data_IF_145207767175
#
_entry.id   IF_145207767175
#
_cell.length_a   1.000
_cell.length_b   1.000
_cell.length_c   1.000
_cell.angle_alpha   90.00
_cell.angle_beta   90.00
_cell.angle_gamma   90.00
#
_symmetry.space_group_name_H-M   'P 1'
#
loop_
_entity.id
_entity.type
_entity.pdbx_description
1 polymer ?
#
# COMPACT_ATOMS: atom_id res chain seq x y z
N UNK A 1 75.11 -17.12 -51.05
CA UNK A 1 74.57 -16.04 -50.26
C UNK A 1 73.26 -15.64 -49.59
N UNK A 2 73.61 -15.62 -48.06
CA UNK A 2 71.83 -15.45 -47.23
C UNK A 2 71.68 -13.73 -47.10
N UNK A 3 70.80 -13.17 -47.68
CA UNK A 3 69.91 -12.11 -46.89
C UNK A 3 69.42 -12.28 -45.60
N UNK A 4 70.27 -11.11 -45.05
CA UNK A 4 69.60 -10.26 -43.48
C UNK A 4 68.48 -9.86 -43.56
N UNK A 5 67.78 -10.15 -43.14
CA UNK A 5 66.65 -9.10 -42.34
C UNK A 5 66.67 -8.60 -41.19
N UNK A 6 66.26 -7.13 -41.21
CA UNK A 6 66.14 -6.69 -39.87
C UNK A 6 65.45 -6.89 -38.73
N UNK A 7 66.04 -7.31 -37.42
CA UNK A 7 64.57 -7.32 -36.72
C UNK A 7 64.33 -5.83 -36.03
N UNK A 8 63.04 -5.61 -36.39
CA UNK A 8 61.88 -4.60 -35.41
C UNK A 8 62.37 -4.76 -34.05
N UNK A 9 62.33 -4.02 -33.02
CA UNK A 9 62.44 -4.70 -31.84
C UNK A 9 61.23 -3.58 -31.41
N UNK A 10 60.18 -3.45 -31.20
CA UNK A 10 59.02 -3.22 -31.07
C UNK A 10 58.70 -2.89 -29.19
N UNK A 11 59.22 -1.88 -28.71
CA UNK A 11 59.18 -1.38 -27.62
C UNK A 11 57.41 -0.83 -27.60
N UNK A 12 57.12 -1.43 -27.02
CA UNK A 12 55.02 -1.14 -26.75
C UNK A 12 55.10 -0.09 -25.52
N UNK A 13 55.03 1.20 -25.61
CA UNK A 13 55.15 2.18 -24.74
C UNK A 13 53.20 2.50 -23.80
N UNK A 14 52.82 1.63 -23.67
CA UNK A 14 51.33 2.09 -23.21
C UNK A 14 50.11 1.93 -22.60
N UNK A 15 51.31 0.98 -20.88
CA UNK A 15 50.63 -0.12 -20.28
C UNK A 15 50.93 1.58 -18.88
N UNK A 16 52.24 2.06 -19.19
CA UNK A 16 52.24 3.10 -17.44
C UNK A 16 51.48 4.36 -17.96
N UNK A 17 51.23 5.29 -18.93
CA UNK A 17 50.25 5.95 -18.64
C UNK A 17 48.89 6.26 -18.60
N UNK A 18 48.05 4.82 -18.62
CA UNK A 18 47.16 4.93 -18.29
C UNK A 18 46.48 4.61 -17.17
N UNK A 19 47.59 3.68 -15.89
CA UNK A 19 47.65 3.35 -14.48
C UNK A 19 47.73 5.06 -14.17
N UNK A 20 48.71 5.79 -14.62
CA UNK A 20 48.98 6.73 -13.72
C UNK A 20 47.64 7.87 -13.53
N UNK A 21 47.02 8.05 -14.88
CA UNK A 21 46.01 8.89 -15.43
C UNK A 21 44.87 8.75 -14.50
N UNK A 22 44.09 7.16 -13.87
CA UNK A 22 43.55 6.48 -12.78
C UNK A 22 43.88 6.74 -11.84
N UNK A 23 45.31 6.53 -11.15
CA UNK A 23 45.71 7.24 -9.87
C UNK A 23 45.46 8.41 -9.80
N UNK A 24 46.18 9.59 -10.71
CA UNK A 24 45.45 11.11 -10.56
C UNK A 24 43.87 11.18 -10.13
N UNK A 25 43.06 10.57 -11.09
CA UNK A 25 42.17 10.64 -10.81
C UNK A 25 41.26 10.49 -9.48
N UNK A 26 42.11 9.43 -9.24
CA UNK A 26 41.19 8.99 -7.60
C UNK A 26 41.85 9.59 -6.83
N UNK A 27 43.09 10.03 -7.11
CA UNK A 27 43.15 11.42 -5.81
C UNK A 27 42.59 12.50 -5.90
N UNK A 28 42.12 13.19 -6.79
CA UNK A 28 41.56 14.07 -6.73
C UNK A 28 40.29 14.00 -6.85
N UNK A 29 39.38 12.78 -6.84
CA UNK A 29 38.22 12.08 -6.26
C UNK A 29 38.19 12.49 -4.91
N UNK A 30 39.32 11.62 -4.08
CA UNK A 30 39.61 11.87 -2.73
C UNK A 30 39.91 13.34 -2.09
N UNK A 31 40.42 14.23 -2.44
CA UNK A 31 40.71 15.64 -2.15
C UNK A 31 39.74 16.40 -2.71
N UNK A 32 38.73 15.98 -3.49
CA UNK A 32 37.55 16.80 -3.75
C UNK A 32 36.21 16.11 -2.30
N UNK A 33 36.14 15.12 -1.89
CA UNK A 33 35.56 14.25 -1.11
C UNK A 33 36.13 14.92 0.43
N UNK A 34 37.76 15.12 0.28
CA UNK A 34 37.93 15.52 1.78
C UNK A 34 37.50 16.84 2.50
N UNK A 35 37.62 17.69 0.75
CA UNK A 35 37.09 19.11 0.53
C UNK A 35 35.80 19.47 0.96
N UNK A 36 35.05 18.33 0.70
CA UNK A 36 33.32 18.28 1.29
C UNK A 36 33.14 18.25 2.19
N UNK A 37 34.11 16.73 3.26
CA UNK A 37 33.96 16.80 4.55
C UNK A 37 34.01 17.59 5.38
N UNK A 38 35.39 18.42 5.04
CA UNK A 38 36.06 19.84 5.92
C UNK A 38 34.92 20.60 6.05
N UNK A 39 34.42 20.91 4.47
CA UNK A 39 33.17 21.96 4.53
C UNK A 39 31.84 22.02 5.71
N UNK A 40 31.20 20.19 5.18
CA UNK A 40 30.48 19.91 5.73
C UNK A 40 30.84 19.84 7.32
N UNK A 41 31.94 19.66 8.28
CA UNK A 41 31.84 19.74 9.55
C UNK A 41 32.41 21.18 9.66
N UNK A 42 32.81 21.79 9.32
CA UNK A 42 32.87 23.25 9.42
C UNK A 42 31.00 24.22 9.95
N UNK A 43 30.35 23.68 8.29
CA UNK A 43 28.86 24.08 8.41
C UNK A 43 27.85 23.40 9.74
N UNK A 44 28.64 21.81 10.16
CA UNK A 44 28.05 21.63 11.42
C UNK A 44 28.42 22.26 12.85
N UNK A 45 29.90 22.93 12.74
CA UNK A 45 29.85 23.69 13.72
C UNK A 45 29.46 24.70 13.86
N UNK A 46 29.18 25.40 12.61
CA UNK A 46 28.55 27.14 12.98
C UNK A 46 27.41 26.94 13.15
N UNK A 47 26.83 26.21 12.61
CA UNK A 47 24.94 25.90 12.82
C UNK A 47 24.62 24.56 13.38
N UNK A 48 24.29 24.42 14.24
CA UNK A 48 23.56 23.03 14.97
C UNK A 48 22.46 22.77 14.12
N UNK A 49 21.46 23.62 13.79
CA UNK A 49 20.07 23.06 12.78
C UNK A 49 20.55 22.37 11.74
N UNK A 50 21.90 22.61 10.94
CA UNK A 50 22.00 21.99 9.85
C UNK A 50 22.53 20.65 10.06
N UNK A 51 22.29 20.60 11.37
CA UNK A 51 22.42 18.64 11.58
C UNK A 51 21.25 17.91 11.83
N UNK A 52 20.33 19.21 12.12
CA UNK A 52 19.06 18.79 12.42
C UNK A 52 18.26 18.95 10.84
N UNK A 53 18.28 19.50 10.22
CA UNK A 53 18.38 19.54 9.00
C UNK A 53 18.34 18.28 8.10
N UNK A 54 19.95 18.01 8.31
CA UNK A 54 20.45 16.90 7.59
C UNK A 54 19.62 15.50 7.68
N UNK A 55 18.96 15.84 9.56
CA UNK A 55 18.79 13.91 9.97
C UNK A 55 17.34 14.05 9.68
N UNK A 56 16.60 15.15 9.33
CA UNK A 56 15.39 14.94 9.37
C UNK A 56 14.80 15.85 8.23
N UNK A 57 15.56 17.04 7.31
CA UNK A 57 14.89 17.35 6.15
C UNK A 57 14.61 16.48 5.17
N UNK A 58 15.17 15.51 4.91
CA UNK A 58 14.61 14.63 3.62
C UNK A 58 13.39 13.67 4.33
N UNK A 59 13.67 13.56 5.34
CA UNK A 59 12.00 12.98 5.63
C UNK A 59 10.82 13.72 6.34
N UNK A 60 11.13 15.04 6.78
CA UNK A 60 9.90 16.16 6.55
C UNK A 60 9.59 16.37 4.61
N UNK A 61 10.55 16.34 3.98
CA UNK A 61 10.43 16.97 2.53
C UNK A 61 9.47 15.87 2.12
N UNK A 62 9.95 14.33 1.94
CA UNK A 62 9.32 13.34 2.01
C UNK A 62 7.81 13.52 2.65
N UNK A 63 7.71 13.01 3.48
CA UNK A 63 6.40 13.58 4.19
C UNK A 63 5.54 14.71 3.65
N UNK A 64 6.10 15.70 3.53
CA UNK A 64 5.36 16.93 2.90
C UNK A 64 4.80 16.72 1.50
N UNK A 65 6.06 16.20 0.56
CA UNK A 65 5.73 15.10 -0.87
C UNK A 65 4.69 14.34 -0.67
N UNK A 66 4.58 13.70 0.28
CA UNK A 66 3.79 12.31 0.43
C UNK A 66 2.18 12.93 0.76
N UNK A 67 2.22 14.10 1.80
CA UNK A 67 1.21 14.28 2.12
C UNK A 67 0.40 15.29 0.62
N UNK A 68 1.13 16.02 0.43
CA UNK A 68 0.90 16.79 -1.14
C UNK A 68 0.70 15.83 -2.53
N UNK A 69 1.07 14.90 -2.56
CA UNK A 69 0.47 13.52 -3.27
C UNK A 69 -0.96 13.28 -3.07
N UNK A 70 -1.32 12.97 -1.49
CA UNK A 70 -2.43 12.85 -1.43
C UNK A 70 -4.03 14.12 -1.68
N UNK A 71 -3.26 15.06 -1.55
CA UNK A 71 -3.82 16.60 -2.02
C UNK A 71 -4.47 16.47 -3.81
N UNK A 72 -3.58 15.96 -4.46
CA UNK A 72 -3.64 16.18 -5.82
C UNK A 72 -4.48 14.61 -5.95
N UNK A 73 -3.95 13.51 -5.48
CA UNK A 73 -4.59 11.86 -5.63
C UNK A 73 -6.45 12.06 -5.03
N UNK A 74 -6.74 13.55 -4.78
CA UNK A 74 -8.69 13.21 -3.95
C UNK A 74 -9.34 14.04 -5.39
N UNK A 75 -8.90 13.86 -6.41
CA UNK A 75 -9.24 14.10 -7.83
C UNK A 75 -9.43 12.83 -8.91
N UNK A 76 -8.73 11.84 -8.60
CA UNK A 76 -9.31 10.50 -9.42
C UNK A 76 -8.71 9.41 -9.87
N UNK A 77 -8.78 8.22 -10.33
CA UNK A 77 -8.01 7.14 -10.63
C UNK A 77 -7.53 7.34 -12.19
N UNK A 78 -7.32 8.40 -12.62
CA UNK A 78 -6.87 8.68 -13.75
C UNK A 78 -5.28 8.45 -14.06
N UNK A 79 -4.90 8.38 -13.04
CA UNK A 79 -3.24 8.21 -12.13
C UNK A 79 -2.87 6.64 -12.16
N UNK A 80 -3.74 5.97 -12.86
CA UNK A 80 -3.57 4.52 -12.81
C UNK A 80 -2.68 4.03 -12.98
N UNK A 81 -2.08 4.09 -14.53
CA UNK A 81 -0.99 3.66 -14.93
C UNK A 81 0.58 4.01 -14.78
N UNK A 82 0.93 5.31 -14.03
CA UNK A 82 1.57 5.88 -13.54
C UNK A 82 1.43 4.78 -11.98
N UNK A 83 0.76 4.50 -10.98
CA UNK A 83 0.39 3.75 -10.10
C UNK A 83 1.21 2.16 -10.25
N UNK A 84 0.73 1.72 -11.25
CA UNK A 84 1.22 0.60 -11.95
C UNK A 84 3.13 0.25 -12.70
N UNK A 85 3.64 1.48 -12.96
CA UNK A 85 4.88 1.95 -13.22
C UNK A 85 5.37 1.93 -12.19
N UNK A 86 5.29 2.70 -11.13
CA UNK A 86 5.66 2.96 -9.54
C UNK A 86 6.01 1.69 -9.47
N UNK A 87 5.15 0.97 -8.83
CA UNK A 87 5.21 -0.83 -8.63
C UNK A 87 5.90 -1.37 -9.25
N UNK A 88 5.85 -1.81 -10.28
CA UNK A 88 6.82 -2.35 -11.26
C UNK A 88 8.33 -2.14 -10.53
N UNK A 89 8.49 -0.88 -10.69
CA UNK A 89 9.64 0.10 -10.39
C UNK A 89 10.21 -0.28 -9.14
N UNK A 90 9.44 -0.21 -7.84
CA UNK A 90 9.50 -0.54 -6.55
C UNK A 90 9.87 -2.08 -6.94
N UNK A 91 9.21 -3.02 -7.48
CA UNK A 91 9.48 -4.74 -7.56
C UNK A 91 10.91 -4.63 -8.01
N UNK A 92 11.11 -3.78 -9.30
CA UNK A 92 12.62 -4.02 -10.01
C UNK A 92 13.44 -3.79 -8.97
N UNK A 93 13.66 -2.53 -8.43
CA UNK A 93 14.48 -2.24 -7.33
C UNK A 93 14.64 -2.96 -6.36
N UNK A 94 13.69 -3.51 -5.94
CA UNK A 94 13.34 -5.00 -4.97
C UNK A 94 14.51 -6.16 -5.35
N UNK A 95 14.10 -6.63 -6.36
CA UNK A 95 14.71 -7.81 -6.97
C UNK A 95 16.27 -7.50 -7.15
N UNK A 96 16.42 -6.03 -7.89
CA UNK A 96 18.15 -6.12 -8.14
C UNK A 96 18.38 -5.83 -6.49
N UNK A 97 18.13 -5.07 -5.82
CA UNK A 97 18.69 -5.13 -4.26
C UNK A 97 18.58 -6.74 -3.79
N UNK A 98 17.76 -7.49 -4.06
CA UNK A 98 18.01 -8.97 -3.26
C UNK A 98 18.72 -9.66 -3.90
N UNK A 99 19.37 -9.46 -4.95
CA UNK A 99 20.06 -9.80 -6.02
C UNK A 99 21.45 -9.37 -5.67
N UNK A 100 21.51 -8.00 -5.68
CA UNK A 100 22.85 -7.71 -5.31
C UNK A 100 23.32 -7.08 -3.89
N UNK A 101 22.59 -8.30 -2.73
CA UNK A 101 22.76 -8.16 -1.18
C UNK A 101 23.41 -9.87 -1.69
N UNK A 102 22.85 -10.79 -2.37
CA UNK A 102 23.79 -11.81 -2.12
C UNK A 102 25.40 -11.45 -3.05
N UNK A 103 25.39 -11.16 -4.06
CA UNK A 103 26.27 -10.78 -4.50
C UNK A 103 27.63 -9.61 -3.77
N UNK A 104 27.09 -9.10 -2.27
CA UNK A 104 27.53 -8.23 -1.08
C UNK A 104 28.18 -9.37 -0.70
N UNK A 105 28.64 -10.45 -0.66
CA UNK A 105 29.73 -10.83 0.12
C UNK A 105 31.45 -10.75 -1.34
N UNK A 106 31.29 -9.69 -1.96
CA UNK A 106 32.80 -9.26 -2.93
C UNK A 106 32.09 -8.01 -3.70
N UNK A 107 32.69 -7.17 -3.13
CA UNK A 107 33.69 -5.88 -3.41
C UNK A 107 32.62 -4.56 -4.06
N UNK A 108 31.49 -3.89 -2.92
CA UNK A 108 31.11 -2.60 -3.55
C UNK A 108 31.62 -1.58 -3.15
N UNK A 109 31.89 -0.54 -3.91
CA UNK A 109 32.09 0.97 -2.97
C UNK A 109 30.85 1.36 -1.59
N UNK A 110 31.03 1.56 -0.80
CA UNK A 110 29.79 1.77 0.61
C UNK A 110 28.77 2.86 -0.24
N UNK A 111 29.44 3.91 -1.07
CA UNK A 111 28.30 5.21 -1.08
C UNK A 111 27.37 4.24 -2.10
N UNK A 112 27.36 3.29 -3.25
CA UNK A 112 26.69 2.99 -4.07
C UNK A 112 25.55 2.01 -3.24
N UNK A 113 26.09 1.37 -2.06
CA UNK A 113 25.12 0.79 -1.16
C UNK A 113 24.38 1.88 -0.16
N UNK A 114 24.84 2.82 -0.02
CA UNK A 114 23.61 3.65 0.95
C UNK A 114 23.07 4.62 -0.54
N UNK A 115 23.18 4.85 -1.17
CA UNK A 115 22.36 5.62 -2.58
C UNK A 115 21.02 4.34 -2.83
N UNK A 116 21.61 3.02 -2.79
CA UNK A 116 20.65 1.94 -3.26
C UNK A 116 19.67 1.50 -1.90
N UNK A 117 20.05 2.05 -0.09
CA UNK A 117 19.24 1.47 0.45
C UNK A 117 18.30 2.74 0.80
N UNK A 118 18.56 4.00 0.46
CA UNK A 118 17.65 5.00 0.08
C UNK A 118 16.87 5.76 -0.51
N UNK A 119 17.22 4.65 -1.80
CA UNK A 119 16.33 4.42 -3.15
C UNK A 119 15.20 3.82 -2.71
N UNK A 120 15.67 2.57 -2.15
CA UNK A 120 14.68 1.51 -1.72
C UNK A 120 13.94 1.78 -0.74
N UNK A 121 14.29 2.95 0.77
CA UNK A 121 13.46 3.46 1.52
C UNK A 121 12.47 4.88 1.08
N UNK A 122 12.80 5.13 0.50
CA UNK A 122 12.23 6.65 -0.44
C UNK A 122 11.23 6.25 -1.42
N UNK A 123 11.22 4.72 -1.93
CA UNK A 123 10.13 4.16 -3.13
C UNK A 123 9.22 3.48 -2.22
N UNK A 124 9.29 2.61 -0.72
CA UNK A 124 8.53 1.92 -0.08
C UNK A 124 7.71 3.34 0.82
N UNK A 125 8.24 4.32 1.11
CA UNK A 125 7.75 5.57 1.56
C UNK A 125 6.83 6.32 0.47
N UNK A 126 7.17 6.26 -0.20
CA UNK A 126 6.21 7.22 -1.41
C UNK A 126 5.16 6.14 -1.65
N UNK A 127 5.10 4.63 -2.15
CA UNK A 127 4.02 4.10 -2.18
C UNK A 127 2.94 3.90 -1.10
N UNK A 128 3.80 3.62 0.50
CA UNK A 128 2.71 3.78 1.24
C UNK A 128 1.89 4.77 1.78
N UNK A 129 2.64 6.19 1.35
CA UNK A 129 1.76 7.20 1.56
C UNK A 129 0.72 7.15 0.39
N UNK A 130 0.71 6.77 -0.68
CA UNK A 130 -0.07 6.85 -1.89
C UNK A 130 -1.24 6.06 -1.42
N UNK A 131 -0.69 4.67 -1.30
CA UNK A 131 -1.82 3.31 -0.31
C UNK A 131 -2.61 4.40 0.88
N UNK A 132 -2.18 5.11 1.84
CA UNK A 132 -3.04 5.17 3.07
C UNK A 132 -4.45 6.00 2.83
N UNK A 133 -4.46 7.13 1.76
CA UNK A 133 -5.65 7.46 1.65
C UNK A 133 -6.49 6.72 1.10
N UNK A 134 -6.37 5.84 0.22
CA UNK A 134 -7.20 4.95 -0.39
C UNK A 134 -7.76 3.97 0.53
N UNK A 135 -6.52 3.14 1.04
CA UNK A 135 -7.41 2.29 2.34
C UNK A 135 -8.15 3.40 3.73
N UNK A 136 -7.70 4.63 3.97
CA UNK A 136 -8.28 5.22 4.32
C UNK A 136 -10.16 5.16 4.20
N UNK A 137 -10.31 5.73 2.97
CA UNK A 137 -10.97 6.03 2.17
C UNK A 137 -11.60 4.57 2.27
N UNK A 138 -11.88 3.73 2.31
CA UNK A 138 -12.40 2.24 2.33
C UNK A 138 -12.60 1.68 3.62
N UNK A 139 -12.08 2.23 4.81
CA UNK A 139 -11.90 1.75 6.33
C UNK A 139 -13.07 2.17 6.83
N UNK A 140 -13.69 1.14 7.32
CA UNK A 140 -14.36 1.53 8.54
C UNK A 140 -14.00 2.16 10.06
N UNK A 141 -13.81 3.36 10.30
CA UNK A 141 -13.15 3.70 11.90
C UNK A 141 -13.38 2.68 13.09
N UNK A 142 -14.70 2.16 12.76
CA UNK A 142 -15.29 1.74 14.03
C UNK A 142 -15.62 0.01 13.96
N UNK A 143 -14.79 -0.55 12.73
CA UNK A 143 -14.70 -1.46 12.45
C UNK A 143 -12.85 -2.63 12.72
N UNK A 144 -13.14 -3.49 12.32
CA UNK A 144 -11.81 -4.63 12.78
C UNK A 144 -10.98 -4.16 11.68
N UNK A 145 -11.74 -3.41 10.35
CA UNK A 145 -10.33 -3.27 9.51
C UNK A 145 -9.42 -2.21 9.82
N UNK A 146 -9.57 -1.21 10.77
CA UNK A 146 -9.05 -0.16 11.45
C UNK A 146 -7.49 -0.65 11.68
N UNK A 147 -7.39 -1.78 12.15
CA UNK A 147 -6.28 -2.80 12.25
C UNK A 147 -5.45 -3.00 11.33
N UNK A 148 -5.65 -2.93 9.67
CA UNK A 148 -4.72 -3.08 8.71
C UNK A 148 -4.58 -1.39 8.11
N UNK A 149 -5.19 -0.51 8.17
CA UNK A 149 -5.18 0.70 8.40
C UNK A 149 -3.98 1.41 9.26
N UNK A 150 -4.23 1.02 10.41
CA UNK A 150 -2.97 1.36 11.51
C UNK A 150 -1.74 0.81 10.89
N UNK A 151 -1.68 -0.44 10.58
CA UNK A 151 -0.09 -1.27 10.13
C UNK A 151 0.21 -0.54 9.48
N UNK A 152 -0.29 -0.31 7.64
CA UNK A 152 0.06 0.18 6.71
C UNK A 152 0.35 1.76 7.41
N UNK A 153 -0.41 2.35 8.16
CA UNK A 153 0.12 3.70 8.95
C UNK A 153 1.65 3.64 9.42
N UNK A 154 1.63 2.69 10.62
CA UNK A 154 2.84 2.50 11.00
C UNK A 154 4.12 2.22 10.29
N UNK A 155 3.94 1.07 9.50
CA UNK A 155 4.53 0.96 8.13
C UNK A 155 5.26 2.04 7.33
N UNK A 156 4.16 2.89 6.80
CA UNK A 156 4.35 4.42 6.27
C UNK A 156 5.83 5.17 6.94
N UNK A 157 4.70 5.43 8.40
CA UNK A 157 5.69 6.26 9.61
C UNK A 157 7.17 5.48 9.60
N UNK A 158 7.51 4.31 9.62
CA UNK A 158 7.82 3.91 9.80
C UNK A 158 9.24 3.91 9.08
N UNK A 159 9.04 4.16 7.35
CA UNK A 159 9.79 4.45 6.65
C UNK A 159 10.13 5.84 6.46
N UNK A 160 8.96 6.63 6.87
CA UNK A 160 9.39 8.19 6.59
C UNK A 160 10.75 8.79 7.54
N UNK A 161 10.59 8.25 8.93
CA UNK A 161 11.76 8.49 9.72
C UNK A 161 13.14 7.77 9.59
N UNK A 162 13.87 8.38 9.06
CA UNK A 162 15.09 7.87 8.71
C UNK A 162 15.85 7.08 9.70
N UNK A 163 16.07 7.48 11.04
CA UNK A 163 16.70 7.36 12.05
C UNK A 163 15.86 5.81 12.43
N UNK A 164 14.50 5.68 12.58
CA UNK A 164 13.68 4.59 12.44
C UNK A 164 14.01 3.58 11.56
N UNK A 165 13.93 3.94 10.59
CA UNK A 165 14.73 3.33 9.35
C UNK A 165 15.58 2.55 9.71
N UNK A 166 16.82 2.93 9.89
CA UNK A 166 17.92 2.52 10.20
C UNK A 166 18.21 1.95 11.20
N UNK A 167 17.64 1.95 12.61
CA UNK A 167 17.40 1.46 14.00
C UNK A 167 16.71 0.15 13.68
N UNK A 168 15.66 0.43 13.39
CA UNK A 168 14.39 -1.08 13.10
C UNK A 168 14.84 -1.88 11.64
N UNK A 169 14.72 -1.36 10.73
CA UNK A 169 14.48 -1.84 9.44
C UNK A 169 15.73 -2.52 9.16
N UNK A 170 16.67 -1.85 9.13
CA UNK A 170 18.35 -2.07 8.32
C UNK A 170 18.65 -3.35 9.46
N UNK A 171 18.55 -2.97 10.38
CA UNK A 171 19.19 -4.46 11.17
C UNK A 171 18.41 -5.66 11.44
N UNK A 172 17.40 -5.79 10.60
CA UNK A 172 16.48 -6.59 10.71
C UNK A 172 16.21 -7.10 9.28
N UNK A 173 16.70 -7.83 8.69
CA UNK A 173 16.14 -8.09 7.20
C UNK A 173 14.96 -8.85 7.12
N UNK A 174 15.03 -9.76 7.63
CA UNK A 174 13.24 -10.27 8.02
C UNK A 174 12.21 -9.42 7.96
N UNK A 175 12.29 -7.75 8.35
CA UNK A 175 11.38 -7.20 8.98
C UNK A 175 11.77 -6.29 7.19
N UNK A 176 12.41 -6.39 6.51
CA UNK A 176 12.30 -5.46 5.32
C UNK A 176 11.89 -6.21 4.28
N UNK A 177 11.78 -7.85 4.30
CA UNK A 177 11.02 -8.62 3.25
C UNK A 177 9.55 -8.62 3.46
N UNK A 178 9.33 -8.32 5.18
CA UNK A 178 7.78 -7.94 5.26
C UNK A 178 7.24 -6.96 5.32
N UNK A 179 8.24 -5.76 5.13
CA UNK A 179 7.72 -4.59 4.39
C UNK A 179 7.61 -4.67 3.12
N UNK A 180 8.48 -5.09 2.17
CA UNK A 180 8.14 -5.31 0.89
C UNK A 180 7.05 -5.94 0.75
N UNK A 181 6.44 -7.29 1.30
CA UNK A 181 5.61 -7.88 0.98
C UNK A 181 4.27 -7.44 1.32
N UNK A 182 3.84 -6.41 2.20
CA UNK A 182 3.49 -5.74 2.98
C UNK A 182 2.60 -4.91 1.75
N UNK A 183 4.14 -3.90 1.12
CA UNK A 183 3.96 -3.19 0.43
C UNK A 183 3.01 -3.38 -1.01
N UNK A 184 3.69 -4.78 -1.50
CA UNK A 184 3.31 -5.32 -2.75
C UNK A 184 1.59 -6.01 -2.28
N UNK A 185 2.15 -6.76 -1.35
CA UNK A 185 0.25 -6.89 -1.01
C UNK A 185 -0.53 -5.90 -1.32
N UNK A 186 -0.76 -4.97 -0.27
CA UNK A 186 -1.31 -3.43 -0.45
C UNK A 186 -1.64 -3.28 -1.37
N UNK A 187 -0.96 -2.71 -2.64
CA UNK A 187 -0.35 -2.41 -3.57
C UNK A 187 -1.49 -3.32 -4.89
N UNK A 188 -1.24 -4.56 -5.03
CA UNK A 188 -1.94 -5.56 -5.57
C UNK A 188 -3.20 -5.69 -5.23
N UNK A 189 -3.65 -5.31 -3.82
CA UNK A 189 -5.39 -5.70 -3.46
C UNK A 189 -6.22 -4.26 -3.71
N UNK A 190 -5.42 -2.91 -3.69
CA UNK A 190 -5.78 -2.41 -4.72
C UNK A 190 -5.50 -2.53 -6.15
N UNK A 191 -4.90 -2.38 -7.12
CA UNK A 191 -4.65 -3.04 -8.39
C UNK A 191 -6.26 -4.07 -8.86
N UNK A 192 -5.92 -5.08 -8.38
CA UNK A 192 -6.93 -6.41 -8.61
C UNK A 192 -8.23 -5.75 -8.85
N UNK A 193 -9.46 -5.05 -7.98
CA UNK A 193 -10.30 -4.55 -8.17
C UNK A 193 -10.47 -3.34 -9.54
N UNK A 194 -9.72 -2.46 -9.28
CA UNK A 194 -9.29 -1.58 -10.71
C UNK A 194 -9.32 -2.78 -12.37
N UNK A 195 -8.84 -3.94 -12.43
CA UNK A 195 -8.67 -4.45 -13.04
C UNK A 195 -9.97 -5.76 -13.60
N UNK A 196 -11.26 -5.27 -12.33
CA UNK A 196 -12.87 -5.92 -12.75
C UNK A 196 -12.90 -7.32 -11.66
N UNK A 197 -10.95 -7.44 -11.04
CA UNK A 197 -11.60 -8.75 -10.35
C UNK A 197 -12.12 -8.43 -8.45
N UNK A 198 -12.91 -9.35 -8.06
CA UNK A 198 -13.67 -8.83 -7.47
C UNK A 198 -13.25 -8.92 -5.96
N UNK A 199 -13.24 -7.71 -5.30
CA UNK A 199 -12.57 -7.60 -3.82
C UNK A 199 -11.93 -8.57 -2.61
N UNK A 200 -13.13 -9.67 -2.66
CA UNK A 200 -12.32 -11.09 -1.57
C UNK A 200 -10.87 -12.32 -2.88
N UNK A 201 -11.90 -12.31 -4.24
CA UNK A 201 -10.05 -12.66 -4.87
C UNK A 201 -9.58 -12.45 -5.49
N UNK A 202 -9.62 -11.11 -5.44
CA UNK A 202 -8.26 -9.53 -5.70
C UNK A 202 -7.97 -9.55 -4.02
N UNK A 203 -7.95 -9.77 -3.09
CA UNK A 203 -7.26 -9.52 -2.13
C UNK A 203 -6.49 -11.58 -1.98
N UNK A 204 -6.64 -12.34 -2.23
CA UNK A 204 -6.24 -13.71 -2.27
C UNK A 204 -5.35 -13.81 -2.85
N UNK A 205 -5.49 -13.01 -4.56
CA UNK A 205 -4.50 -13.55 -5.75
C UNK A 205 -3.77 -12.31 -5.42
N UNK A 206 -3.94 -11.03 -4.55
CA UNK A 206 -2.77 -10.23 -4.06
C UNK A 206 -1.78 -10.63 -2.87
N UNK A 207 -1.98 -11.89 -2.52
CA UNK A 207 -1.87 -12.46 -1.05
C UNK A 207 -0.72 -13.19 -2.21
N UNK A 208 -1.45 -13.94 -2.80
CA UNK A 208 -0.08 -15.33 -3.74
C UNK A 208 0.48 -14.50 -4.74
N UNK A 209 0.23 -13.35 -4.96
CA UNK A 209 1.12 -12.58 -5.78
C UNK A 209 2.58 -11.82 -5.42
N UNK A 210 1.81 -11.54 -4.18
CA UNK A 210 3.16 -10.57 -3.50
C UNK A 210 4.29 -11.92 -3.23
N UNK A 211 4.26 -12.99 -2.71
CA UNK A 211 4.98 -13.95 -2.41
C UNK A 211 5.78 -14.78 -3.29
N UNK A 212 5.09 -14.95 -4.71
CA UNK A 212 5.25 -15.01 -6.19
C UNK A 212 6.43 -14.25 -6.47
N UNK A 213 5.93 -12.90 -6.23
CA UNK A 213 6.80 -11.26 -6.41
C UNK A 213 7.98 -11.47 -5.71
N UNK A 214 8.27 -11.94 -4.65
CA UNK A 214 8.93 -11.96 -3.47
C UNK A 214 10.33 -13.29 -4.04
N UNK A 215 9.75 -14.39 -4.93
CA UNK A 215 10.55 -15.50 -5.50
C UNK A 215 12.32 -15.14 -5.58
N UNK A 216 12.96 -14.05 -5.95
CA UNK A 216 14.08 -14.22 -5.85
C UNK A 216 14.78 -13.45 -4.54
N UNK A 217 13.93 -13.44 -3.62
CA UNK A 217 14.12 -13.18 -2.27
C UNK A 217 14.44 -14.36 -1.48
N UNK A 218 13.27 -15.21 -2.24
CA UNK A 218 13.79 -16.53 -1.36
C UNK A 218 14.74 -17.74 -2.09
N UNK A 219 15.93 -17.31 -2.94
CA UNK A 219 16.75 -17.81 -3.66
C UNK A 219 18.35 -17.55 -2.50
N UNK A 220 18.20 -18.56 -2.09
CA UNK A 220 19.66 -18.91 -1.51
C UNK A 220 20.76 -19.02 -2.31
N UNK A 221 22.21 -18.56 -1.84
CA UNK A 221 23.24 -18.97 -2.49
C UNK A 221 24.17 -20.45 -2.87
N UNK A 222 23.15 -21.33 -2.14
CA UNK A 222 23.03 -22.81 -2.17
C UNK A 222 22.25 -23.52 -3.13
N UNK A 223 21.60 -22.67 -3.78
CA UNK A 223 20.42 -23.22 -4.57
C UNK A 223 20.57 -23.19 -6.16
N UNK A 224 21.43 -24.45 -6.58
CA UNK A 224 21.53 -24.71 -7.80
C UNK A 224 20.48 -24.47 -9.23
N UNK A 225 19.32 -24.44 -8.79
CA UNK A 225 18.60 -24.36 -9.42
C UNK A 225 17.00 -23.43 -9.10
N UNK A 226 15.88 -23.22 -9.76
CA UNK A 226 14.62 -22.45 -9.49
C UNK A 226 13.83 -23.01 -8.60
N UNK A 227 13.91 -24.76 -8.40
CA UNK A 227 13.04 -25.30 -7.89
C UNK A 227 12.69 -24.99 -6.55
N UNK A 228 13.91 -24.80 -5.98
CA UNK A 228 13.58 -24.80 -4.45
C UNK A 228 13.35 -23.50 -4.03
N UNK A 229 13.93 -22.66 -4.71
CA UNK A 229 12.89 -21.13 -4.51
C UNK A 229 11.53 -20.67 -4.88
N UNK A 230 11.05 -21.40 -5.97
CA UNK A 230 9.75 -21.62 -6.25
C UNK A 230 8.99 -22.33 -4.95
N UNK A 231 9.41 -23.74 -4.71
CA UNK A 231 8.71 -24.59 -3.69
C UNK A 231 8.72 -23.31 -1.96
N UNK A 232 9.61 -22.67 -2.02
CA UNK A 232 9.44 -21.80 -1.13
C UNK A 232 8.27 -20.31 -0.89
N UNK A 233 8.47 -20.31 -2.05
CA UNK A 233 7.55 -19.31 -2.65
C UNK A 233 6.32 -19.89 -2.82
N UNK A 234 6.20 -21.21 -3.16
CA UNK A 234 4.47 -21.90 -3.05
C UNK A 234 3.94 -22.23 -1.52
N UNK A 235 5.05 -22.77 -1.05
CA UNK A 235 4.72 -22.84 0.48
C UNK A 235 4.19 -21.21 1.16
N UNK A 236 4.93 -20.35 0.99
CA UNK A 236 4.49 -18.88 1.53
C UNK A 236 3.01 -18.54 0.76
N UNK A 237 2.92 -18.59 -0.27
CA UNK A 237 1.53 -18.29 -0.74
C UNK A 237 0.96 -18.86 -0.05
N UNK A 238 0.87 -20.35 -0.13
CA UNK A 238 -0.29 -21.39 0.81
C UNK A 238 -0.66 -20.55 2.24
N UNK A 239 1.02 -20.22 2.73
CA UNK A 239 -0.04 -19.97 4.05
C UNK A 239 -0.24 -18.75 4.36
N UNK A 240 0.30 -18.00 3.53
CA UNK A 240 -0.33 -16.75 3.53
C UNK A 240 -1.59 -16.73 3.10
N UNK A 241 -2.22 -17.41 1.71
CA UNK A 241 -3.42 -17.83 1.41
C UNK A 241 -4.40 -18.01 3.04
N UNK A 242 -3.98 -19.05 3.24
CA UNK A 242 -4.26 -20.11 5.02
C UNK A 242 -4.96 -18.60 5.86
N UNK A 243 -4.04 -18.16 6.18
CA UNK A 243 -4.04 -16.65 7.09
C UNK A 243 -4.77 -15.32 6.24
N UNK A 244 -5.13 -15.67 5.28
CA UNK A 244 -5.76 -13.97 4.31
C UNK A 244 -7.02 -14.75 4.70
N UNK A 245 -7.75 -16.03 4.21
CA UNK A 245 -8.86 -16.17 4.24
C UNK A 245 -9.78 -15.92 5.90
N UNK A 246 -9.74 -16.52 6.80
CA UNK A 246 -10.32 -16.16 7.69
C UNK A 246 -10.20 -14.46 8.28
N UNK A 247 -8.96 -13.93 7.82
CA UNK A 247 -8.67 -12.50 8.01
C UNK A 247 -9.27 -11.47 7.01
N UNK A 248 -9.83 -11.70 6.05
CA UNK A 248 -10.73 -11.46 5.10
C UNK A 248 -11.48 -10.26 5.25
N UNK A 249 -12.37 -10.24 6.38
CA UNK A 249 -12.46 -9.30 7.29
C UNK A 249 -12.25 -8.20 7.98
N UNK A 250 -10.47 -8.39 8.50
CA UNK A 250 -9.75 -6.90 9.40
C UNK A 250 -9.38 -6.13 7.82
N UNK A 251 -9.68 -6.60 6.64
CA UNK A 251 -8.80 -5.87 5.45
C UNK A 251 -9.42 -5.41 4.75
N UNK A 252 -9.77 -4.27 4.24
CA UNK A 252 -11.05 -3.46 4.05
C UNK A 252 -10.90 -3.61 2.34
N UNK A 253 -12.18 -3.97 1.86
CA UNK A 253 -12.38 -4.34 0.35
C UNK A 253 -12.07 -2.91 -0.37
N UNK A 254 -10.49 -2.47 -0.72
CA UNK A 254 -10.25 -1.25 -1.42
C UNK A 254 -10.35 -1.79 -2.73
N UNK A 255 -11.09 -0.99 -3.77
CA UNK A 255 -10.99 0.50 -3.27
C UNK A 255 -12.48 0.97 -3.16
N UNK A 256 -13.49 0.25 -2.73
CA UNK A 256 -14.68 0.47 -2.46
C UNK A 256 -14.75 0.76 -1.16
N UNK A 257 -16.35 2.25 -1.32
CA UNK A 257 -16.24 3.09 -0.28
C UNK A 257 -17.43 2.98 0.05
N UNK A 258 -18.15 3.40 0.67
CA UNK A 258 -19.47 4.45 1.15
C UNK A 258 -19.55 5.76 1.42
N UNK A 259 -20.05 6.56 0.08
CA UNK A 259 -19.65 7.53 -0.48
C UNK A 259 -21.05 8.55 -0.21
N UNK A 260 -22.25 7.50 0.44
CA UNK A 260 -22.97 8.56 0.97
C UNK A 260 -24.33 7.09 1.79
N UNK A 261 -24.66 7.47 2.96
CA UNK A 261 -25.40 6.19 3.54
C UNK A 261 -26.18 6.90 4.64
N UNK A 262 -27.59 6.64 4.70
CA UNK A 262 -28.65 7.43 5.70
C UNK A 262 -29.85 6.42 5.94
N UNK A 263 -30.17 6.79 7.42
CA UNK A 263 -31.64 6.39 7.43
C UNK A 263 -32.50 7.39 6.79
N UNK A 264 -33.60 6.67 6.11
CA UNK A 264 -35.18 7.57 5.86
C UNK A 264 -36.39 6.91 5.94
N UNK A 265 -37.31 8.27 5.82
CA UNK A 265 -38.63 7.14 5.82
C UNK A 265 -38.79 6.35 4.91
N UNK A 266 -38.45 6.79 3.71
CA UNK A 266 -38.61 6.35 2.54
C UNK A 266 -37.86 6.63 1.62
N UNK A 267 -37.38 5.68 0.45
CA UNK A 267 -36.81 5.88 -0.67
C UNK A 267 -37.60 5.72 -2.22
N UNK A 268 -37.73 6.97 -2.25
CA UNK A 268 -38.41 7.14 -3.92
C UNK A 268 -36.92 7.88 -5.09
N UNK A 269 -37.17 7.29 -6.34
CA UNK A 269 -36.55 7.44 -7.22
C UNK A 269 -34.64 7.29 -7.10
N UNK A 270 -34.17 6.05 -5.99
CA UNK A 270 -33.01 5.98 -5.49
C UNK A 270 -32.42 7.66 -4.63
N UNK A 271 -33.25 8.30 -3.91
CA UNK A 271 -33.16 8.82 -3.43
C UNK A 271 -33.70 8.97 -2.14
N UNK A 272 -33.32 9.51 -0.83
CA UNK A 272 -33.76 9.13 0.57
C UNK A 272 -34.78 10.26 0.50
N UNK A 273 -36.06 9.50 0.86
CA UNK A 273 -36.82 10.83 1.19
C UNK A 273 -36.88 11.01 3.20
N UNK A 274 -36.65 12.39 3.66
CA UNK A 274 -36.77 12.50 4.93
C UNK A 274 -35.82 11.32 5.32
N UNK A 275 -34.20 11.94 5.37
CA UNK A 275 -33.01 11.21 5.87
C UNK A 275 -33.29 12.08 7.15
N UNK A 276 -32.92 10.90 8.40
CA UNK A 276 -32.85 11.06 9.81
C UNK A 276 -31.62 10.15 10.04
N UNK A 277 -31.04 10.73 11.17
CA UNK A 277 -29.82 10.11 12.21
C UNK A 277 -30.71 10.13 13.78
N UNK A 278 -31.32 10.26 14.15
CA UNK A 278 -32.39 10.02 15.24
C UNK A 278 -33.71 10.37 14.61
N UNK A 279 -34.46 9.17 15.77
CA UNK A 279 -35.66 9.45 15.50
C UNK A 279 -36.72 8.92 16.51
N UNK A 280 -37.52 9.30 17.11
CA UNK A 280 -38.80 8.73 17.88
C UNK A 280 -39.12 7.25 17.50
N UNK A 281 -39.63 6.44 18.75
CA UNK A 281 -40.37 4.90 18.33
C UNK A 281 -41.46 5.19 17.74
N UNK A 282 -42.27 6.29 18.08
CA UNK A 282 -43.46 6.92 17.83
C UNK A 282 -43.47 6.80 16.42
N UNK A 283 -42.55 7.48 15.65
CA UNK A 283 -42.39 8.55 14.26
C UNK A 283 -42.11 6.73 13.52
N UNK A 284 -41.21 6.17 13.89
CA UNK A 284 -40.87 4.69 13.27
C UNK A 284 -42.50 3.76 13.20
N UNK A 285 -42.86 4.02 14.12
CA UNK A 285 -44.11 3.06 13.96
C UNK A 285 -45.21 4.00 12.97
N UNK A 286 -45.56 5.42 12.84
CA UNK A 286 -46.54 5.97 12.45
C UNK A 286 -45.89 5.99 10.53
N UNK A 287 -44.44 5.48 10.28
CA UNK A 287 -43.47 5.39 8.91
C UNK A 287 -44.14 3.89 8.72
N UNK A 288 -44.64 3.14 9.45
CA UNK A 288 -44.30 1.75 9.41
C UNK A 288 -42.92 1.27 8.44
N UNK A 289 -42.06 1.39 9.35
CA UNK A 289 -40.85 1.24 9.23
C UNK A 289 -39.77 1.68 8.88
N UNK A 290 -38.45 1.58 8.38
CA UNK A 290 -37.37 2.56 7.86
C UNK A 290 -36.90 1.79 6.93
N UNK A 291 -36.08 2.90 6.18
CA UNK A 291 -35.66 2.53 4.82
C UNK A 291 -34.05 3.07 4.73
N UNK A 292 -32.98 1.89 4.91
CA UNK A 292 -31.83 2.20 5.05
C UNK A 292 -31.12 2.65 3.30
N UNK A 293 -30.63 3.96 3.31
CA UNK A 293 -30.61 4.38 1.66
C UNK A 293 -28.85 3.87 2.00
N UNK A 294 -27.83 4.15 0.78
CA UNK A 294 -26.05 3.85 0.29
C UNK A 294 -26.06 3.90 -1.14
N UNK A 295 -24.86 4.57 -0.97
CA UNK A 295 -24.19 5.21 -2.42
C UNK A 295 -22.78 4.20 -1.79
N UNK A 296 -22.45 3.55 -2.69
CA UNK A 296 -21.05 2.53 -3.10
C UNK A 296 -20.61 3.04 -4.30
N UNK A 297 -19.11 3.95 -4.00
CA UNK A 297 -18.35 4.13 -4.85
C UNK A 297 -17.18 3.07 -5.33
N UNK A 298 -17.41 2.53 -6.10
CA UNK A 298 -16.52 1.49 -7.10
C UNK A 298 -15.95 1.89 -8.45
N UNK A 299 -14.75 1.13 -8.69
CA UNK A 299 -13.78 1.45 -9.72
C UNK A 299 -15.00 0.89 -10.96
N UNK A 300 -14.65 1.29 -12.21
CA UNK A 300 -15.42 1.27 -13.64
C UNK A 300 -15.47 -0.62 -13.72
N UNK A 301 -15.89 -1.00 -14.04
CA UNK A 301 -16.21 -2.54 -14.77
C UNK A 301 -16.31 -3.63 -13.51
N UNK A 302 -16.41 -2.84 -12.60
CA UNK A 302 -16.30 -4.32 -10.95
C UNK A 302 -17.70 -4.26 -10.78
N UNK A 303 -18.17 -5.66 -10.65
CA UNK A 303 -19.47 -5.92 -10.46
C UNK A 303 -19.19 -6.73 -9.20
N UNK A 304 -19.77 -6.49 -7.80
CA UNK A 304 -19.98 -7.06 -6.54
C UNK A 304 -21.07 -7.48 -5.96
N UNK A 305 -21.27 -8.42 -5.80
CA UNK A 305 -22.49 -8.44 -4.93
C UNK A 305 -22.94 -8.17 -3.52
N UNK A 306 -23.89 -7.09 -2.90
CA UNK A 306 -23.43 -6.53 -1.98
C UNK A 306 -24.54 -6.98 -1.05
N UNK A 307 -24.50 -6.76 -0.20
CA UNK A 307 -25.59 -7.07 1.27
C UNK A 307 -25.70 -5.96 2.00
N UNK A 308 -27.10 -5.51 2.67
CA UNK A 308 -27.61 -4.90 3.89
C UNK A 308 -27.42 -5.82 5.20
N UNK A 309 -26.86 -5.59 6.24
CA UNK A 309 -26.81 -6.34 7.56
C UNK A 309 -27.28 -5.32 8.50
N UNK A 310 -28.87 -5.81 8.37
CA UNK A 310 -29.53 -4.80 9.80
C UNK A 310 -28.65 -5.48 11.25
N UNK A 311 -28.67 -4.55 11.78
CA UNK A 311 -28.17 -4.32 13.58
C UNK A 311 -29.00 -3.91 14.61
N UNK A 312 -29.50 -4.35 15.93
CA UNK A 312 -30.17 -3.56 16.45
C UNK A 312 -29.28 -3.89 17.68
N UNK A 313 -28.85 -3.11 18.64
CA UNK A 313 -27.65 -2.99 19.59
C UNK A 313 -26.33 -4.22 19.56
N UNK A 314 -25.70 -4.12 18.25
CA UNK A 314 -24.73 -4.69 17.68
C UNK A 314 -25.18 -6.41 17.33
N UNK A 315 -26.73 -7.04 17.40
CA UNK A 315 -27.01 -8.14 17.38
C UNK A 315 -27.64 -8.26 15.82
N UNK A 316 -27.35 -9.40 14.99
CA UNK A 316 -27.60 -9.53 13.69
C UNK A 316 -29.16 -9.44 13.73
N UNK A 317 -29.45 -8.67 13.07
CA UNK A 317 -31.41 -9.12 12.79
C UNK A 317 -31.50 -9.71 11.29
N UNK A 318 -31.21 -9.42 10.55
CA UNK A 318 -31.66 -9.90 9.12
C UNK A 318 -30.56 -9.70 8.00
N UNK A 319 -30.09 -10.44 7.15
CA UNK A 319 -29.23 -10.08 5.72
C UNK A 319 -30.02 -9.56 4.39
N UNK A 320 -29.67 -8.72 4.13
CA UNK A 320 -30.42 -8.49 2.91
C UNK A 320 -29.92 -8.23 1.53
N UNK A 321 -29.68 -8.92 0.67
CA UNK A 321 -29.53 -9.07 -0.81
C UNK A 321 -29.58 -7.52 -1.57
N UNK A 322 -28.95 -7.54 -1.88
CA UNK A 322 -28.89 -5.86 -2.98
C UNK A 322 -28.91 -6.10 -4.30
N UNK A 323 -29.07 -5.27 -5.49
CA UNK A 323 -28.54 -5.40 -6.74
C UNK A 323 -27.08 -5.74 -6.73
N UNK A 324 -26.20 -6.08 -7.37
CA UNK A 324 -24.63 -6.44 -7.91
C UNK A 324 -24.23 -4.67 -7.98
N UNK A 325 -23.17 -4.52 -7.28
CA UNK A 325 -22.71 -3.21 -7.52
C UNK A 325 -22.02 -3.27 -9.14
N UNK A 326 -22.83 -1.94 -9.62
CA UNK A 326 -22.04 -1.60 -10.77
C UNK A 326 -20.93 -0.12 -10.82
N UNK A 327 -19.67 -0.26 -11.07
CA UNK A 327 -18.98 0.66 -11.05
C UNK A 327 -18.58 1.56 -12.05
N UNK A 328 -18.28 2.46 -11.57
CA UNK A 328 -18.01 3.73 -12.63
C UNK A 328 -18.86 4.53 -12.49
N UNK A 329 -20.15 4.64 -11.97
CA UNK A 329 -20.77 5.64 -11.41
C UNK A 329 -20.70 7.08 -10.76
N UNK A 330 -20.62 8.34 -11.54
CA UNK A 330 -20.32 9.05 -10.48
C UNK A 330 -21.09 9.31 -9.05
N UNK A 331 -20.68 9.52 -7.76
CA UNK A 331 -21.49 9.52 -6.81
C UNK A 331 -21.85 8.32 -6.14
N UNK A 332 -21.22 7.33 -6.71
CA UNK A 332 -21.95 6.06 -6.39
C UNK A 332 -23.00 4.92 -6.85
N UNK A 333 -23.03 4.56 -6.72
CA UNK A 333 -24.13 2.67 -7.13
C UNK A 333 -24.91 3.00 -5.92
N UNK A 334 -25.68 3.55 -6.44
CA UNK A 334 -27.30 3.65 -5.18
C UNK A 334 -28.41 2.46 -4.92
N UNK A 335 -28.53 1.90 -3.98
CA UNK A 335 -28.88 1.12 -3.77
C UNK A 335 -29.91 1.19 -2.33
N UNK A 336 -30.95 0.48 -1.47
CA UNK A 336 -31.62 0.66 -0.31
C UNK A 336 -32.18 -0.72 0.18
N UNK A 337 -32.26 -0.64 1.34
CA UNK A 337 -33.35 -1.45 1.87
C UNK A 337 -34.46 -1.49 3.03
N UNK A 338 -35.64 -1.85 2.72
CA UNK A 338 -36.30 -1.24 3.89
C UNK A 338 -37.10 -2.56 5.01
N UNK A 339 -36.78 -1.88 5.87
CA UNK A 339 -37.92 -2.90 6.84
C UNK A 339 -38.96 -2.77 7.78
N UNK A 340 -39.63 -3.07 7.04
CA UNK A 340 -40.77 -2.79 7.54
C UNK A 340 -41.19 -2.92 8.90
N UNK A 341 -40.98 -4.24 9.60
CA UNK A 341 -41.50 -4.30 11.18
C UNK A 341 -40.02 -4.20 11.49
N UNK A 342 -40.02 -3.49 13.24
CA UNK A 342 -38.75 -3.23 13.75
C UNK A 342 -38.90 -3.82 15.16
N UNK A 343 -40.01 -4.37 15.21
CA UNK A 343 -40.49 -4.84 16.54
C UNK A 343 -41.61 -3.82 17.34
N UNK A 344 -42.33 -4.78 18.41
CA UNK A 344 -43.25 -3.98 18.65
C UNK A 344 -42.64 -2.88 19.79
N UNK A 345 -41.02 -2.76 20.32
CA UNK A 345 -40.61 -1.54 20.66
C UNK A 345 -38.78 -1.25 19.81
N UNK A 346 -39.10 0.13 18.93
CA UNK A 346 -38.13 0.39 18.09
C UNK A 346 -36.84 0.57 18.64
N UNK A 347 -37.09 1.19 19.85
CA UNK A 347 -35.61 1.90 20.70
C UNK A 347 -34.90 1.16 20.77
N UNK A 348 -33.63 2.06 20.33
CA UNK A 348 -32.30 1.19 20.57
C UNK A 348 -31.57 1.51 19.85
N UNK A 349 -30.12 1.37 19.12
CA UNK A 349 -28.88 1.78 18.54
C UNK A 349 -29.01 0.78 17.17
N UNK A 350 -29.61 1.72 15.84
CA UNK A 350 -29.60 0.37 14.86
C UNK A 350 -28.40 0.88 14.02
N UNK A 351 -27.89 -0.17 13.24
CA UNK A 351 -26.92 0.02 12.37
C UNK A 351 -26.89 -0.99 11.29
N UNK A 352 -26.91 -0.32 9.68
CA UNK A 352 -26.86 -1.28 8.53
C UNK A 352 -25.41 -1.27 7.90
N UNK A 353 -24.58 -2.29 7.90
CA UNK A 353 -23.51 -2.66 7.41
C UNK A 353 -23.73 -3.09 6.24
N UNK A 354 -22.62 -2.32 5.15
CA UNK A 354 -22.77 -2.62 3.48
C UNK A 354 -21.97 -3.38 3.44
N UNK A 355 -21.78 -4.66 3.23
CA UNK A 355 -20.77 -5.84 3.03
C UNK A 355 -20.71 -6.83 1.43
N UNK A 356 -19.70 -7.26 1.30
CA UNK A 356 -19.23 -7.81 0.38
C UNK A 356 -20.25 -9.10 0.33
N UNK A 357 -19.88 -10.15 -0.73
CA UNK A 357 -20.26 -11.45 -0.69
C UNK A 357 -19.75 -12.11 0.72
N UNK A 358 -18.35 -11.97 0.69
CA UNK A 358 -17.33 -12.75 1.87
C UNK A 358 -17.69 -11.97 2.80
N UNK A 359 -18.32 -11.03 2.89
CA UNK A 359 -18.52 -10.18 4.56
C UNK A 359 -17.33 -9.22 4.83
N UNK A 360 -16.69 -8.74 4.19
CA UNK A 360 -15.95 -7.90 4.03
C UNK A 360 -16.80 -6.45 4.12
N UNK A 361 -16.36 -5.51 5.00
CA UNK A 361 -17.35 -4.30 5.48
C UNK A 361 -17.04 -2.91 4.49
N UNK A 362 -17.86 -2.29 3.79
CA UNK A 362 -17.65 -1.18 2.62
C UNK A 362 -17.77 -0.08 3.58
N UNK A 363 -19.12 -0.57 4.25
CA UNK A 363 -19.28 1.05 4.92
C UNK A 363 -20.44 0.64 6.08
N UNK A 364 -20.38 1.46 7.07
CA UNK A 364 -21.74 1.40 7.94
C UNK A 364 -22.50 3.00 8.25
N UNK A 365 -24.13 2.82 8.30
CA UNK A 365 -24.84 3.29 8.43
C UNK A 365 -25.54 3.22 9.86
N UNK A 366 -25.67 4.73 10.57
CA UNK A 366 -26.12 4.41 12.07
C UNK A 366 -27.12 5.39 12.11
N UNK A 367 -28.37 5.02 13.34
CA UNK A 367 -29.89 5.77 13.55
C UNK A 367 -29.86 5.23 14.70
N UNK A 368 -30.17 6.12 15.68
CA UNK A 368 -30.58 6.06 17.02
C UNK A 368 -32.04 6.57 17.17
N UNK A 369 -32.91 5.54 17.43
CA UNK A 369 -34.06 5.09 17.94
C UNK A 369 -34.53 5.37 19.60
N UNK A 370 -34.81 6.76 19.59
CA UNK A 370 -35.24 6.96 20.94
C UNK A 370 -36.50 6.39 21.11
N UNK A 371 -36.90 6.26 22.75
CA UNK A 371 -38.34 5.44 22.79
C UNK A 371 -39.53 6.76 22.50
#
# INVERSE_FOLDING_TARGET
MPRILPRFSGSSPSGHTSAEARSRALARVQDWLGSLSARRADLLATHPWVGVLERWGISVLSLASGVFTLLIFRRGIEYFPLFIGYLLLLWLVGVVFAEARQARAARGPKLVWRAVDYTVQTLFHGLLLFLLPVYYASTTLASRDVLFLVLLGAAALLTTMDPWYQAVIQKAPRLEIALFGLALFASLNLACPLIGLEPTWGLLASGAGSMLALLPVFRRSTDASWLAPSLRAGVAAILVLALLWPLRGWIPPVPLRLSRGTFARAVTELEPVQPVRSVSAAEVREWGGLAAFTAVSAPAGLREPIFHVWRRDGRVLERIQLSPIQGGIRGGFRTYSRKAFLGEDPAGSWTVDVVTAHQQLIGRVRLTVTP
#
